data_IF_345601189139
#
_entry.id   IF_345601189139
#
_cell.length_a   1.000
_cell.length_b   1.000
_cell.length_c   1.000
_cell.angle_alpha   90.00
_cell.angle_beta   90.00
_cell.angle_gamma   90.00
#
_symmetry.space_group_name_H-M   'P 1'
#
loop_
_entity.id
_entity.type
_entity.pdbx_description
1 polymer ?
#
# COMPACT_ATOMS: atom_id res chain seq x y z
N UNK A 1 3.25 -9.58 24.54
CA UNK A 1 2.39 -9.18 22.99
C UNK A 1 1.08 -10.48 23.03
N UNK A 2 -0.23 -9.56 22.87
CA UNK A 2 -1.47 -10.75 22.46
C UNK A 2 -0.71 -11.45 21.23
N UNK A 3 -1.19 -12.93 20.96
CA UNK A 3 -0.85 -13.42 19.42
C UNK A 3 -1.27 -12.53 18.08
N UNK A 4 -2.69 -11.81 18.73
CA UNK A 4 -3.31 -10.84 17.51
C UNK A 4 -2.26 -9.42 17.42
N UNK A 5 -1.58 -8.97 18.20
CA UNK A 5 -0.87 -7.86 17.53
C UNK A 5 0.83 -8.29 16.79
N UNK A 6 0.88 -9.77 17.10
CA UNK A 6 1.95 -10.26 16.32
C UNK A 6 1.58 -10.75 14.87
N UNK A 7 0.57 -11.16 15.08
CA UNK A 7 -0.14 -11.42 13.30
C UNK A 7 -0.59 -9.19 12.35
N UNK A 8 -0.95 -8.53 13.37
CA UNK A 8 -1.18 -7.30 12.76
C UNK A 8 0.67 -6.59 12.82
N UNK A 9 1.17 -6.85 13.26
CA UNK A 9 2.58 -6.48 12.95
C UNK A 9 3.29 -7.39 11.93
N UNK A 10 2.98 -8.51 12.10
CA UNK A 10 3.95 -9.36 10.67
C UNK A 10 3.43 -9.15 9.35
N UNK A 11 1.42 -8.86 9.69
CA UNK A 11 0.96 -8.58 8.07
C UNK A 11 1.54 -7.10 7.58
N UNK A 12 1.28 -6.31 8.52
CA UNK A 12 1.91 -4.86 7.88
C UNK A 12 3.16 -4.66 7.55
N UNK A 13 4.31 -5.71 8.27
CA UNK A 13 5.91 -5.64 8.03
C UNK A 13 5.76 -6.42 6.62
N UNK A 14 5.06 -7.59 6.57
CA UNK A 14 5.00 -8.32 4.95
C UNK A 14 4.50 -7.28 3.59
N UNK A 15 3.36 -6.58 3.95
CA UNK A 15 2.34 -5.61 2.81
C UNK A 15 3.73 -4.86 2.34
N UNK A 16 4.16 -3.96 3.31
CA UNK A 16 5.43 -2.97 3.24
C UNK A 16 6.63 -3.61 2.76
N UNK A 17 7.35 -4.85 3.24
CA UNK A 17 8.46 -5.17 2.71
C UNK A 17 8.08 -5.51 0.87
N UNK A 18 6.97 -6.48 1.38
CA UNK A 18 6.32 -6.65 -0.61
C UNK A 18 6.42 -5.54 -1.50
N UNK A 19 6.31 -4.47 -0.83
CA UNK A 19 6.13 -2.71 -1.93
C UNK A 19 7.17 -2.76 -2.03
N UNK A 20 7.97 -2.18 -0.66
CA UNK A 20 9.19 -2.04 -1.11
C UNK A 20 10.22 -2.62 -2.35
N UNK A 21 9.66 -4.10 -2.03
CA UNK A 21 10.60 -4.92 -3.03
C UNK A 21 10.66 -4.82 -4.67
N UNK A 22 8.69 -4.71 -4.35
CA UNK A 22 8.80 -4.58 -6.12
C UNK A 22 8.46 -3.04 -7.21
N UNK A 23 8.39 -2.06 -5.64
CA UNK A 23 8.68 -0.83 -6.10
C UNK A 23 10.15 -0.49 -6.69
N UNK A 24 10.52 -0.85 -5.59
CA UNK A 24 11.92 -0.79 -5.45
C UNK A 24 13.15 -1.45 -7.21
N UNK A 25 12.32 -2.43 -7.59
CA UNK A 25 13.01 -3.36 -8.09
C UNK A 25 12.28 -2.88 -9.90
N UNK A 26 10.94 -2.35 -9.69
CA UNK A 26 10.67 -1.23 -10.66
C UNK A 26 11.81 -0.28 -11.40
N UNK A 27 11.71 1.03 -10.18
CA UNK A 27 12.84 1.83 -10.28
C UNK A 27 14.38 1.23 -10.98
N UNK A 28 14.95 0.65 -10.16
CA UNK A 28 15.80 -0.26 -10.48
C UNK A 28 15.84 -0.33 -12.00
N UNK A 29 15.22 -1.32 -12.14
CA UNK A 29 15.06 -1.62 -13.62
C UNK A 29 14.52 -0.42 -14.74
N UNK A 30 14.10 0.24 -13.90
CA UNK A 30 13.95 1.79 -15.15
C UNK A 30 15.08 2.45 -15.36
N UNK A 31 16.06 2.77 -14.26
CA UNK A 31 16.53 4.05 -14.22
C UNK A 31 18.10 3.41 -14.34
N UNK A 32 18.17 2.14 -13.49
CA UNK A 32 19.92 1.35 -13.86
C UNK A 32 19.71 0.56 -14.49
N UNK A 33 19.05 -0.54 -14.76
CA UNK A 33 19.16 -1.86 -15.17
C UNK A 33 18.94 -1.34 -16.93
N UNK A 34 17.97 -0.39 -17.05
CA UNK A 34 17.54 0.03 -18.77
C UNK A 34 18.77 0.75 -19.15
N UNK A 35 19.48 1.54 -18.11
CA UNK A 35 20.64 2.53 -18.73
C UNK A 35 21.78 1.75 -19.04
N UNK A 36 22.16 0.84 -18.15
CA UNK A 36 23.22 -0.24 -18.64
C UNK A 36 22.99 -1.22 -19.28
N UNK A 37 21.89 -1.88 -19.93
CA UNK A 37 21.67 -2.73 -20.95
C UNK A 37 21.90 -2.15 -22.26
N UNK A 38 21.54 -0.49 -22.29
CA UNK A 38 21.23 0.28 -23.48
C UNK A 38 22.90 0.24 -24.15
N UNK A 39 23.86 -0.35 -23.99
CA UNK A 39 25.12 -0.22 -23.98
C UNK A 39 25.57 -1.52 -24.39
N UNK A 40 24.88 -2.44 -24.56
CA UNK A 40 25.25 -4.07 -24.35
C UNK A 40 25.43 -4.07 -26.62
N UNK A 41 25.86 -5.23 -26.96
CA UNK A 41 25.04 -5.42 -28.29
C UNK A 41 23.72 -5.93 -28.29
N UNK A 42 23.07 -6.17 -29.17
CA UNK A 42 21.62 -6.73 -29.21
C UNK A 42 21.78 -8.07 -28.65
N UNK A 43 22.40 -9.08 -28.79
CA UNK A 43 22.15 -10.83 -28.79
C UNK A 43 22.44 -10.94 -26.61
N UNK A 44 23.59 -9.86 -26.70
CA UNK A 44 23.90 -10.13 -25.02
C UNK A 44 22.57 -9.24 -24.52
N UNK A 45 22.37 -8.08 -25.09
CA UNK A 45 20.50 -7.72 -24.27
C UNK A 45 19.77 -8.59 -24.57
N UNK A 46 19.49 -9.17 -25.43
CA UNK A 46 18.13 -10.00 -25.39
C UNK A 46 18.23 -10.93 -24.45
N UNK A 47 19.52 -11.91 -24.28
CA UNK A 47 19.73 -12.71 -23.08
C UNK A 47 19.55 -12.20 -21.95
N UNK A 48 20.34 -11.00 -21.53
CA UNK A 48 20.32 -10.09 -20.22
C UNK A 48 18.43 -9.96 -19.92
N UNK A 49 17.83 -9.91 -21.29
CA UNK A 49 16.56 -9.29 -20.35
C UNK A 49 15.93 -10.47 -20.35
N UNK A 50 15.74 -11.71 -20.75
CA UNK A 50 15.05 -12.77 -20.81
C UNK A 50 15.73 -13.35 -19.21
N UNK A 51 16.79 -13.35 -18.99
CA UNK A 51 17.41 -13.73 -17.80
C UNK A 51 16.48 -13.13 -16.87
N UNK A 52 16.75 -11.87 -16.91
CA UNK A 52 16.12 -10.86 -15.54
C UNK A 52 14.80 -11.00 -15.87
N UNK A 53 14.09 -11.29 -16.58
CA UNK A 53 12.62 -11.41 -16.86
C UNK A 53 12.18 -12.85 -15.90
N UNK A 54 13.03 -13.70 -16.51
CA UNK A 54 12.58 -15.06 -16.04
C UNK A 54 12.92 -15.22 -14.50
N UNK A 55 13.83 -14.23 -13.79
CA UNK A 55 14.23 -14.16 -12.41
C UNK A 55 13.11 -13.68 -11.58
N UNK A 56 12.79 -12.49 -12.29
CA UNK A 56 11.83 -11.49 -11.60
C UNK A 56 10.50 -11.63 -11.76
N UNK A 57 10.49 -12.03 -12.77
CA UNK A 57 8.46 -12.96 -12.90
C UNK A 57 8.36 -13.64 -11.31
N UNK A 58 9.12 -14.59 -10.61
CA UNK A 58 8.64 -15.40 -9.58
C UNK A 58 8.51 -13.94 -8.13
N UNK A 59 9.71 -13.35 -8.11
CA UNK A 59 9.47 -12.19 -7.45
C UNK A 59 7.96 -11.30 -7.31
N UNK A 60 7.51 -11.03 -8.57
CA UNK A 60 6.62 -9.99 -8.96
C UNK A 60 5.34 -10.83 -8.70
N UNK A 61 4.99 -12.17 -9.10
CA UNK A 61 3.85 -13.18 -8.71
C UNK A 61 3.82 -13.45 -7.14
N UNK A 62 4.96 -13.59 -6.62
CA UNK A 62 4.61 -13.98 -4.98
C UNK A 62 4.50 -12.67 -4.54
N UNK A 63 5.05 -11.04 -4.69
CA UNK A 63 4.95 -10.50 -3.94
C UNK A 63 3.76 -9.37 -4.35
N UNK A 64 3.11 -9.74 -5.47
CA UNK A 64 1.55 -9.05 -5.37
C UNK A 64 0.49 -10.66 -5.06
N UNK A 65 0.86 -11.34 -4.66
CA UNK A 65 0.02 -12.43 -3.76
C UNK A 65 0.64 -12.15 -2.31
N UNK A 66 1.40 -11.81 -1.62
CA UNK A 66 1.69 -11.23 -0.46
C UNK A 66 0.89 -9.88 0.10
N UNK A 67 1.05 -9.07 -0.94
CA UNK A 67 0.11 -7.49 -1.14
C UNK A 67 -1.22 -7.51 -1.34
N UNK A 68 -2.14 -8.66 -1.63
CA UNK A 68 -3.33 -8.86 -2.05
C UNK A 68 -3.66 -9.37 -0.42
N UNK A 69 -3.14 -10.59 0.14
CA UNK A 69 -3.45 -11.12 0.92
C UNK A 69 -3.27 -10.50 2.26
N UNK A 70 -2.07 -9.77 2.54
CA UNK A 70 -1.64 -8.87 3.46
C UNK A 70 -2.75 -7.71 3.71
N UNK A 71 -3.18 -7.07 2.41
CA UNK A 71 -3.61 -5.53 1.65
C UNK A 71 -4.81 -5.94 2.37
N UNK A 72 -5.72 -7.04 1.89
CA UNK A 72 -7.07 -7.47 2.88
C UNK A 72 -7.40 -7.51 3.73
N UNK A 73 -6.76 -8.18 4.90
CA UNK A 73 -6.46 -8.42 6.13
C UNK A 73 -6.26 -7.36 7.02
N UNK A 74 -5.20 -6.46 6.42
CA UNK A 74 -5.40 -5.33 7.15
C UNK A 74 -6.35 -4.14 6.69
N UNK A 75 -6.90 -4.37 5.47
CA UNK A 75 -8.38 -3.33 5.58
C UNK A 75 -9.29 -4.10 6.16
N UNK A 76 -9.73 -5.30 5.42
CA UNK A 76 -10.98 -5.70 5.83
C UNK A 76 -11.27 -5.89 7.44
N UNK A 77 -9.79 -6.50 8.71
CA UNK A 77 -10.28 -6.95 9.68
C UNK A 77 -9.91 -5.85 10.66
N UNK A 78 -8.54 -4.86 10.32
CA UNK A 78 -7.97 -4.16 11.17
C UNK A 78 -8.92 -2.71 10.77
N UNK A 79 -9.03 -2.72 9.97
CA UNK A 79 -8.89 -0.87 9.17
C UNK A 79 -10.67 -0.21 9.07
N UNK A 80 -10.85 -1.52 8.56
CA UNK A 80 -12.29 -1.36 8.25
C UNK A 80 -13.27 -1.06 9.67
N UNK A 81 -13.34 -1.53 10.48
CA UNK A 81 -14.28 -1.46 11.93
C UNK A 81 -13.47 0.20 12.25
N UNK A 82 -12.75 0.74 12.01
CA UNK A 82 -12.43 1.53 12.68
C UNK A 82 -12.93 2.41 12.25
N UNK A 83 -13.23 2.90 10.82
CA UNK A 83 -13.17 3.79 9.93
C UNK A 83 -15.06 3.91 9.89
N UNK A 84 -16.08 3.54 10.55
CA UNK A 84 -17.28 3.08 10.14
C UNK A 84 -18.04 4.63 9.91
N UNK A 85 -18.82 4.89 9.15
CA UNK A 85 -19.40 6.58 8.40
C UNK A 85 -18.22 7.59 8.24
N UNK A 86 -16.60 6.87 7.78
CA UNK A 86 -15.86 7.55 7.21
C UNK A 86 -15.93 7.64 5.62
N UNK A 87 -16.87 8.30 5.34
CA UNK A 87 -17.05 8.56 3.35
C UNK A 87 -15.65 8.78 2.83
N UNK A 88 -15.24 9.78 3.32
CA UNK A 88 -13.91 9.86 2.69
C UNK A 88 -12.65 9.44 2.90
N UNK A 89 -12.48 7.96 3.92
CA UNK A 89 -11.80 7.06 4.05
C UNK A 89 -11.97 6.10 2.71
N UNK A 90 -13.33 5.80 2.76
CA UNK A 90 -13.79 4.40 2.17
C UNK A 90 -13.82 5.12 0.45
N UNK A 91 -13.72 6.35 0.08
CA UNK A 91 -13.35 7.11 -1.25
C UNK A 91 -12.33 6.79 -1.18
N UNK A 92 -11.17 7.35 -0.65
CA UNK A 92 -9.16 7.11 -1.13
C UNK A 92 -8.93 5.61 -0.82
N UNK A 93 -9.72 5.15 -0.08
CA UNK A 93 -9.26 3.00 0.16
C UNK A 93 -9.80 2.88 -0.85
N UNK A 94 -10.89 2.23 -1.86
CA UNK A 94 -11.33 2.21 -3.02
C UNK A 94 -10.23 2.99 -3.89
N UNK A 95 -10.11 3.82 -4.03
CA UNK A 95 -9.20 4.80 -5.15
C UNK A 95 -7.84 4.00 -5.25
N UNK A 96 -7.25 3.73 -3.94
CA UNK A 96 -5.99 3.39 -3.86
C UNK A 96 -5.81 1.92 -4.19
N UNK A 97 -7.13 1.23 -3.56
CA UNK A 97 -7.35 -0.57 -4.63
C UNK A 97 -7.27 -0.30 -5.80
N UNK A 98 -7.71 0.26 -6.12
CA UNK A 98 -8.05 0.94 -8.10
C UNK A 98 -6.98 0.77 -8.69
N UNK A 99 -5.68 1.65 -8.38
CA UNK A 99 -4.79 2.18 -8.75
C UNK A 99 -3.67 0.82 -8.35
N UNK A 100 -3.54 0.41 -7.22
CA UNK A 100 -2.72 -0.87 -6.91
C UNK A 100 -2.98 -2.23 -7.59
N UNK A 101 -4.65 -2.46 -8.26
CA UNK A 101 -4.82 -3.28 -9.45
C UNK A 101 -4.35 -3.27 -10.82
N UNK A 102 -3.82 -1.94 -11.16
CA UNK A 102 -3.40 -1.16 -12.35
C UNK A 102 -2.25 -1.65 -12.12
N UNK A 103 -1.29 -1.49 -11.25
CA UNK A 103 0.35 -1.71 -10.77
C UNK A 103 0.44 -2.91 -10.79
N UNK A 104 -0.64 -3.99 -10.59
CA UNK A 104 -0.51 -5.47 -10.13
C UNK A 104 -0.21 -5.96 -11.75
N UNK A 105 -1.30 -5.69 -12.81
CA UNK A 105 -1.50 -6.14 -14.10
C UNK A 105 -0.26 -5.04 -14.82
N UNK A 106 0.10 -4.21 -14.70
CA UNK A 106 1.30 -3.66 -15.26
C UNK A 106 2.75 -4.41 -15.02
N UNK A 107 2.68 -4.62 -13.89
CA UNK A 107 3.65 -5.42 -13.02
C UNK A 107 4.08 -6.88 -13.72
N UNK A 108 2.78 -7.55 -13.56
CA UNK A 108 2.37 -8.75 -14.42
C UNK A 108 2.54 -8.91 -16.19
N UNK A 109 2.10 -7.96 -16.59
CA UNK A 109 2.43 -7.98 -18.14
C UNK A 109 3.78 -7.63 -18.74
N UNK A 110 4.49 -6.69 -18.25
CA UNK A 110 6.29 -6.62 -17.84
C UNK A 110 7.08 -7.77 -17.41
N UNK A 111 6.19 -8.93 -16.73
CA UNK A 111 7.07 -9.97 -16.72
C UNK A 111 6.25 -11.11 -17.22
N UNK A 112 5.28 -10.69 -17.85
CA UNK A 112 4.36 -11.89 -18.62
C UNK A 112 5.18 -12.41 -20.42
N UNK A 113 4.74 -13.61 -20.44
CA UNK A 113 4.95 -14.21 -21.94
C UNK A 113 3.85 -13.94 -22.88
N UNK A 114 2.55 -13.21 -22.34
CA UNK A 114 1.67 -13.19 -23.59
C UNK A 114 1.65 -12.59 -24.72
N UNK A 115 1.90 -12.82 -25.72
CA UNK A 115 1.98 -12.26 -26.85
C UNK A 115 0.71 -11.01 -27.54
N UNK A 116 -0.34 -10.88 -26.82
CA UNK A 116 -1.03 -10.09 -26.57
C UNK A 116 -0.81 -8.15 -25.66
N UNK A 117 0.44 -8.97 -24.99
CA UNK A 117 1.04 -8.08 -24.06
C UNK A 117 2.21 -7.40 -24.43
N UNK A 118 3.03 -7.56 -25.51
CA UNK A 118 4.26 -7.99 -26.21
C UNK A 118 3.99 -5.94 -26.50
N UNK A 119 3.35 -5.20 -26.97
CA UNK A 119 3.49 -3.73 -27.16
C UNK A 119 3.72 -3.52 -25.65
N UNK A 120 3.44 -3.62 -24.68
CA UNK A 120 3.87 -3.06 -23.15
C UNK A 120 5.35 -3.69 -22.94
N UNK A 121 5.36 -4.65 -23.40
CA UNK A 121 7.06 -5.15 -22.98
C UNK A 121 8.09 -4.20 -24.20
N UNK A 122 7.85 -3.81 -25.17
CA UNK A 122 8.44 -3.27 -26.25
C UNK A 122 8.76 -1.62 -25.81
N UNK A 123 7.78 -1.29 -24.89
CA UNK A 123 7.92 0.26 -24.52
C UNK A 123 8.21 0.44 -23.14
N UNK A 124 8.89 -1.34 -22.83
CA UNK A 124 9.08 -1.27 -21.28
C UNK A 124 9.42 0.26 -19.89
N UNK A 125 9.99 0.69 -20.73
CA UNK A 125 10.56 2.07 -20.03
C UNK A 125 9.14 3.09 -19.66
N UNK A 126 8.81 3.00 -20.84
CA UNK A 126 7.39 4.45 -20.41
C UNK A 126 6.34 3.56 -19.77
N UNK A 127 6.27 1.98 -20.07
CA UNK A 127 5.41 1.83 -18.80
C UNK A 127 5.52 1.50 -17.48
N UNK A 128 6.93 0.98 -17.34
CA UNK A 128 7.65 1.37 -16.08
C UNK A 128 7.89 2.41 -15.25
N UNK A 129 7.39 3.36 -15.86
CA UNK A 129 7.79 4.61 -15.86
C UNK A 129 5.97 5.06 -14.86
N UNK A 130 4.98 4.49 -15.78
CA UNK A 130 3.41 4.32 -15.53
C UNK A 130 3.25 3.55 -14.10
N UNK A 131 3.93 2.44 -13.87
CA UNK A 131 3.68 1.71 -12.92
C UNK A 131 4.47 2.09 -11.86
N UNK A 132 5.70 3.02 -11.98
CA UNK A 132 5.96 3.89 -10.65
C UNK A 132 5.20 5.08 -10.00
N UNK A 133 5.02 5.78 -10.94
CA UNK A 133 3.61 7.00 -10.39
C UNK A 133 3.08 6.02 -10.03
N UNK A 134 1.97 5.24 -10.39
CA UNK A 134 0.86 4.63 -9.92
C UNK A 134 1.05 4.03 -8.31
N UNK A 135 2.03 2.98 -8.47
CA UNK A 135 2.84 2.97 -6.84
C UNK A 135 2.77 3.87 -6.05
N UNK A 136 3.83 5.00 -6.60
CA UNK A 136 3.43 5.67 -5.50
C UNK A 136 2.82 7.16 -5.23
N UNK A 137 1.76 7.19 -5.68
CA UNK A 137 0.42 7.45 -5.80
C UNK A 137 -0.70 6.81 -4.77
N UNK A 138 -0.66 5.18 -5.05
CA UNK A 138 -0.88 4.13 -3.79
C UNK A 138 0.01 4.79 -2.69
N UNK A 139 1.37 4.77 -2.09
CA UNK A 139 2.32 4.94 -1.29
C UNK A 139 1.04 6.28 -0.65
N UNK A 140 1.56 7.29 -1.42
CA UNK A 140 0.94 8.67 -0.78
C UNK A 140 -0.57 8.70 -0.29
N UNK A 141 -1.20 7.91 -1.00
CA UNK A 141 -3.05 8.06 -0.04
C UNK A 141 -2.78 7.60 1.20
N UNK A 142 -1.88 6.44 1.22
CA UNK A 142 -1.70 5.15 2.45
C UNK A 142 -1.23 6.38 3.39
N UNK A 143 0.09 6.83 3.25
CA UNK A 143 0.63 7.15 3.48
C UNK A 143 -0.03 8.82 4.43
N UNK A 144 -1.11 9.41 3.90
CA UNK A 144 -2.11 10.50 3.97
C UNK A 144 -3.35 9.60 5.12
N UNK A 145 -3.97 8.91 4.21
CA UNK A 145 -4.89 8.16 5.35
C UNK A 145 -4.54 7.87 7.11
N UNK A 146 -2.96 7.36 7.21
CA UNK A 146 -2.43 6.91 8.32
C UNK A 146 -1.98 8.93 8.97
N UNK A 147 -1.95 9.60 8.66
CA UNK A 147 -1.89 11.13 9.21
C UNK A 147 -3.10 11.27 9.85
N UNK A 148 -4.44 11.21 9.15
CA UNK A 148 -5.36 11.67 9.41
C UNK A 148 -5.94 10.94 10.38
N UNK A 149 -5.77 9.43 10.40
CA UNK A 149 -6.18 9.01 12.05
C UNK A 149 -7.53 8.89 11.93
N UNK A 150 -8.08 7.79 13.18
CA UNK A 150 -9.69 7.50 12.94
C UNK A 150 -10.72 8.45 13.46
N UNK A 151 -11.36 8.93 12.43
CA UNK A 151 -11.90 9.52 13.05
C UNK A 151 -12.64 9.33 15.25
N UNK A 152 -12.63 10.57 16.01
CA UNK A 152 -12.90 10.28 17.46
C UNK A 152 -14.38 10.17 17.36
N UNK A 153 -14.88 9.12 18.11
CA UNK A 153 -16.28 8.80 18.47
C UNK A 153 -16.70 9.88 19.33
N UNK A 154 -17.64 10.90 18.67
CA UNK A 154 -18.06 11.97 19.34
C UNK A 154 -18.67 11.54 20.62
N UNK A 155 -17.80 11.39 21.97
CA UNK A 155 -18.53 11.25 23.50
C UNK A 155 -20.04 11.85 23.43
N UNK A 156 -20.82 10.51 23.94
CA UNK A 156 -22.41 11.91 24.17
C UNK A 156 -22.61 12.85 25.38
N UNK A 157 -23.21 13.73 24.55
CA UNK A 157 -22.86 14.84 25.49
C UNK A 157 -23.50 14.67 27.13
N UNK A 158 -24.47 13.73 27.10
CA UNK A 158 -24.72 12.75 28.53
C UNK A 158 -23.55 12.54 29.33
N UNK A 159 -22.32 12.35 28.55
CA UNK A 159 -21.27 11.81 30.01
C UNK A 159 -20.76 12.81 30.13
N UNK A 160 -20.72 13.84 29.51
CA UNK A 160 -19.90 15.12 29.94
C UNK A 160 -20.52 15.74 30.83
N UNK A 161 -21.91 15.69 31.31
CA UNK A 161 -23.03 16.41 32.16
C UNK A 161 -22.91 15.51 33.21
N UNK A 162 -22.16 14.26 33.25
CA UNK A 162 -22.55 13.80 34.36
C UNK A 162 -21.12 13.77 35.24
N UNK A 163 -20.31 14.46 34.77
CA UNK A 163 -19.22 14.37 35.09
C UNK A 163 -18.78 15.52 36.46
N UNK A 164 -19.53 16.49 37.28
CA UNK A 164 -19.53 16.86 38.46
C UNK A 164 -20.57 17.92 37.98
N UNK A 165 -22.10 18.13 39.20
CA UNK A 165 -21.57 19.46 40.33
C UNK A 165 -21.64 18.99 41.67
N UNK A 166 -21.15 17.60 42.49
CA UNK A 166 -20.59 17.23 43.65
C UNK A 166 -19.55 18.21 43.87
N UNK A 167 -18.47 18.22 43.23
CA UNK A 167 -17.39 19.16 43.86
C UNK A 167 -17.59 20.48 44.39
N UNK A 168 -18.40 21.08 44.00
CA UNK A 168 -18.49 22.63 43.99
C UNK A 168 -19.33 22.75 45.39
N UNK A 169 -20.20 21.88 46.19
CA UNK A 169 -21.10 21.80 47.24
C UNK A 169 -20.57 21.95 48.39
N UNK A 170 -19.51 21.03 48.40
CA UNK A 170 -18.42 21.05 49.65
C UNK A 170 -17.68 21.78 50.44
N UNK A 171 -17.67 23.13 48.83
CA UNK A 171 -16.47 24.21 49.59
C UNK A 171 -17.47 25.16 49.90
N UNK A 172 -18.46 25.29 49.39
CA UNK A 172 -20.03 26.19 49.98
C UNK A 172 -20.13 25.53 50.99
N UNK A 173 -20.15 24.85 51.88
CA UNK A 173 -20.39 24.77 53.13
C UNK A 173 -19.25 24.69 54.53
N UNK A 174 -17.95 24.96 53.62
CA UNK A 174 -16.92 25.23 54.52
C UNK A 174 -16.66 26.85 55.18
N UNK A 175 -17.48 27.25 54.20
CA UNK A 175 -17.28 29.12 54.33
C UNK A 175 -18.71 29.52 54.58
N UNK A 176 -19.92 28.89 55.33
CA UNK A 176 -20.97 29.73 55.96
C UNK A 176 -20.50 29.35 57.62
#
# INVERSE_FOLDING_TARGET
MSGQMIIELISRWAHVGAAIVLVGGAVFTRYVLLSAAGKLDQASHDTLRESVRNSWKKFVMVGIGLLLVSGFYNYLVVARPKHSGDGLYHALMGVKMLLAFAAFFLASALTGRSAALEPIRKNSKRWLGILILLSALVVGIGGFLKMRGTPQRAVPEDVTSAVAPETRLVISRLTA
#
